data_IF_668211593325
#
_entry.id   IF_668211593325
#
_cell.length_a   1.000
_cell.length_b   1.000
_cell.length_c   1.000
_cell.angle_alpha   90.00
_cell.angle_beta   90.00
_cell.angle_gamma   90.00
#
_symmetry.space_group_name_H-M   'P 1'
#
loop_
_entity.id
_entity.type
_entity.pdbx_description
1 polymer ?
#
# COMPACT_ATOMS: atom_id res chain seq x y z
N UNK A 1 -7.49 -3.73 -10.75
CA UNK A 1 -8.53 -4.10 -9.32
C UNK A 1 -7.61 -4.58 -8.52
N UNK A 2 -7.58 -4.22 -7.19
CA UNK A 2 -6.79 -4.69 -6.26
C UNK A 2 -7.41 -5.22 -5.15
N UNK A 3 -8.61 -6.04 -5.25
CA UNK A 3 -9.56 -7.10 -4.42
C UNK A 3 -9.67 -8.64 -5.22
N UNK A 4 -9.71 -9.18 -4.45
CA UNK A 4 -10.22 -10.55 -4.72
C UNK A 4 -12.04 -10.51 -5.84
N UNK A 5 -11.77 -11.45 -6.60
CA UNK A 5 -13.07 -11.73 -6.88
C UNK A 5 -13.85 -12.16 -5.97
N UNK A 6 -15.09 -12.11 -5.20
CA UNK A 6 -15.98 -12.70 -4.06
C UNK A 6 -16.79 -13.61 -4.76
N UNK A 7 -17.06 -14.99 -4.66
CA UNK A 7 -17.95 -15.56 -5.39
C UNK A 7 -19.41 -16.25 -3.96
N UNK A 8 -20.04 -15.61 -4.11
CA UNK A 8 -21.37 -16.27 -2.82
C UNK A 8 -22.35 -16.81 -3.44
N UNK A 9 -22.17 -18.08 -4.20
CA UNK A 9 -23.59 -18.80 -4.08
C UNK A 9 -23.80 -19.25 -2.87
N UNK A 10 -25.07 -19.00 -2.47
CA UNK A 10 -26.01 -18.97 -1.25
C UNK A 10 -26.18 -20.51 -0.55
N UNK A 11 -25.35 -21.16 -0.79
CA UNK A 11 -24.54 -22.55 -0.52
C UNK A 11 -23.83 -22.22 -0.26
N UNK A 12 -23.48 -22.36 1.66
CA UNK A 12 -22.29 -22.18 2.36
C UNK A 12 -20.84 -21.85 2.28
N UNK A 13 -20.67 -21.84 1.38
CA UNK A 13 -18.96 -21.72 0.31
C UNK A 13 -18.78 -20.81 0.00
N UNK A 14 -18.07 -19.60 0.25
CA UNK A 14 -17.18 -18.56 -0.16
C UNK A 14 -16.14 -19.00 -0.40
N UNK A 15 -16.16 -18.97 -1.79
CA UNK A 15 -15.29 -19.00 -2.56
C UNK A 15 -14.02 -17.45 -3.06
N UNK A 16 -13.24 -17.21 -2.48
CA UNK A 16 -12.19 -16.28 -2.81
C UNK A 16 -11.64 -16.27 -4.30
N UNK A 17 -11.80 -15.83 -5.40
CA UNK A 17 -11.66 -15.95 -6.35
C UNK A 17 -10.44 -15.47 -7.00
N UNK A 18 -9.79 -15.68 -8.29
CA UNK A 18 -8.69 -14.30 -8.59
C UNK A 18 -8.72 -12.94 -8.33
N UNK A 19 -7.82 -12.29 -8.23
CA UNK A 19 -7.63 -10.71 -8.07
C UNK A 19 -8.26 -10.17 -9.49
N UNK A 20 -9.35 -9.30 -9.11
CA UNK A 20 -9.97 -8.55 -10.28
C UNK A 20 -9.13 -7.71 -10.80
N UNK A 21 -9.07 -7.42 -12.15
CA UNK A 21 -8.66 -6.65 -12.84
C UNK A 21 -9.28 -5.04 -13.28
N UNK A 22 -10.49 -4.89 -12.38
CA UNK A 22 -11.30 -3.45 -12.73
C UNK A 22 -10.72 -2.01 -12.06
N UNK A 23 -11.01 -1.33 -12.93
CA UNK A 23 -10.26 0.26 -12.38
C UNK A 23 -8.93 -0.02 -13.56
N UNK A 24 -8.15 1.40 -13.56
CA UNK A 24 -7.18 1.57 -14.35
C UNK A 24 -5.66 0.85 -14.10
N UNK A 25 -5.41 0.02 -15.46
CA UNK A 25 -4.30 -0.78 -15.62
C UNK A 25 -3.30 -0.31 -15.07
N UNK A 26 -2.84 1.02 -15.39
CA UNK A 26 -2.15 2.20 -14.81
C UNK A 26 -1.63 2.33 -13.49
N UNK A 27 -2.63 2.35 -13.02
CA UNK A 27 -2.52 2.80 -11.38
C UNK A 27 -2.31 1.58 -10.75
N UNK A 28 -2.50 0.24 -11.35
CA UNK A 28 -2.55 -0.55 -10.82
C UNK A 28 -0.64 -1.06 -10.78
N UNK A 29 -0.53 -0.92 -11.88
CA UNK A 29 1.05 -1.39 -12.27
C UNK A 29 1.95 -0.45 -11.59
N UNK A 30 1.65 1.01 -11.14
CA UNK A 30 2.55 2.44 -10.37
C UNK A 30 2.10 1.39 -8.85
N UNK A 31 1.23 0.91 -8.08
CA UNK A 31 1.08 0.49 -6.87
C UNK A 31 1.87 -0.64 -6.63
N UNK A 32 1.92 -1.38 -7.64
CA UNK A 32 2.46 -2.82 -7.76
C UNK A 32 3.82 -2.44 -7.23
N UNK A 33 4.47 -1.79 -8.23
CA UNK A 33 5.89 -1.56 -8.24
C UNK A 33 6.33 -0.53 -6.79
N UNK A 34 5.67 0.30 -6.55
CA UNK A 34 5.70 0.97 -5.40
C UNK A 34 5.78 0.04 -3.72
N UNK A 35 4.74 -1.20 -4.29
CA UNK A 35 4.96 -2.28 -3.31
C UNK A 35 5.79 -3.06 -2.78
N UNK A 36 6.55 -3.08 -4.32
CA UNK A 36 7.72 -4.12 -4.16
C UNK A 36 8.91 -3.03 -3.78
N UNK A 37 9.22 -1.66 -4.15
CA UNK A 37 9.85 -0.71 -3.38
C UNK A 37 9.78 -0.65 -2.03
N UNK A 38 8.78 -0.64 -1.50
CA UNK A 38 8.61 -0.15 0.04
C UNK A 38 9.14 -2.00 0.54
N UNK A 39 8.60 -3.06 0.05
CA UNK A 39 9.19 -4.11 0.65
C UNK A 39 10.23 -4.85 0.73
N UNK A 40 11.28 -4.02 -0.37
CA UNK A 40 12.87 -4.28 -0.24
C UNK A 40 13.51 -2.56 0.49
N UNK A 41 12.51 -1.91 0.41
CA UNK A 41 13.39 -0.46 1.48
C UNK A 41 13.64 -1.16 2.92
N UNK A 42 14.94 -0.88 3.52
CA UNK A 42 14.90 -1.25 4.83
C UNK A 42 14.05 -0.51 5.89
N UNK A 43 13.74 0.83 5.44
CA UNK A 43 12.29 1.58 6.05
C UNK A 43 11.61 1.27 6.08
N UNK A 44 11.00 0.57 5.00
CA UNK A 44 9.71 -0.39 4.84
C UNK A 44 8.95 -1.60 5.64
N UNK A 45 9.72 -1.65 6.94
CA UNK A 45 9.83 -3.26 7.95
C UNK A 45 8.53 -3.18 8.38
N UNK A 46 7.11 -2.16 8.25
CA UNK A 46 5.49 -2.82 8.45
C UNK A 46 5.15 -3.39 7.21
N UNK A 47 5.75 -2.56 5.73
CA UNK A 47 5.00 -3.40 4.71
C UNK A 47 5.76 -4.98 4.52
N UNK A 48 6.69 -5.07 5.18
CA UNK A 48 7.57 -5.92 4.65
C UNK A 48 7.27 -7.28 5.69
N UNK A 49 6.88 -6.79 6.73
CA UNK A 49 6.30 -7.72 7.79
C UNK A 49 4.85 -8.63 7.22
N UNK A 50 3.79 -7.52 6.65
CA UNK A 50 2.65 -7.88 6.22
C UNK A 50 2.95 -8.48 5.06
N UNK A 51 4.05 -8.40 3.92
CA UNK A 51 3.97 -9.22 3.06
C UNK A 51 4.59 -10.68 3.05
N UNK A 52 5.17 -10.47 4.34
CA UNK A 52 6.11 -11.90 4.53
C UNK A 52 5.40 -12.77 5.16
N UNK A 53 4.63 -12.25 6.13
CA UNK A 53 2.97 -13.52 6.80
C UNK A 53 2.23 -13.72 5.57
N UNK A 54 1.90 -13.04 4.05
CA UNK A 54 1.16 -13.38 3.51
C UNK A 54 1.77 -14.26 2.78
N UNK A 55 2.85 -13.67 2.46
CA UNK A 55 3.62 -14.61 1.32
C UNK A 55 3.52 -16.41 1.95
N UNK A 56 3.99 -16.19 3.09
CA UNK A 56 4.17 -17.81 3.40
C UNK A 56 2.70 -18.76 3.36
N UNK A 57 1.99 -17.67 3.48
CA UNK A 57 0.52 -19.04 3.59
C UNK A 57 0.10 -18.51 2.22
N UNK A 58 -0.07 -17.75 1.08
CA UNK A 58 -0.71 -17.37 -0.11
C UNK A 58 -0.17 -17.23 -1.30
N UNK A 59 1.37 -17.26 -1.34
CA UNK A 59 2.26 -17.12 -2.04
C UNK A 59 2.88 -15.77 -2.34
N UNK A 60 4.17 -14.95 -3.19
CA UNK A 60 4.35 -13.96 -3.34
C UNK A 60 3.80 -12.89 -4.14
N UNK A 61 3.19 -13.44 -4.72
CA UNK A 61 2.67 -12.65 -5.95
C UNK A 61 1.12 -12.39 -5.04
N UNK A 62 0.26 -13.16 -4.62
CA UNK A 62 -0.35 -12.75 -3.85
C UNK A 62 -0.63 -11.74 -2.58
N UNK A 63 0.61 -11.73 -2.16
CA UNK A 63 1.23 -10.86 -1.11
C UNK A 63 1.57 -9.30 -1.45
N UNK A 64 2.05 -9.53 -3.01
CA UNK A 64 2.39 -8.00 -3.05
C UNK A 64 1.43 -7.11 -3.74
N UNK A 65 0.10 -7.97 -3.80
CA UNK A 65 -0.97 -7.14 -4.70
C UNK A 65 -1.53 -6.86 -2.96
N UNK A 66 -1.60 -7.53 -1.47
CA UNK A 66 -2.41 -7.35 -0.54
C UNK A 66 -1.40 -6.10 0.16
N UNK A 67 0.15 -6.16 -0.31
CA UNK A 67 0.47 -5.04 0.05
C UNK A 67 -0.03 -3.39 -0.30
N UNK A 68 0.11 -3.42 -1.52
CA UNK A 68 -0.49 -2.35 -2.61
C UNK A 68 -1.61 -2.07 -2.12
N UNK A 69 -2.63 -2.98 -1.93
CA UNK A 69 -3.80 -2.61 -1.47
C UNK A 69 -4.22 -1.59 0.22
N UNK A 70 -3.22 -2.57 0.69
CA UNK A 70 -2.81 -1.74 2.38
C UNK A 70 -2.34 -0.22 2.17
N UNK A 71 -1.42 -0.44 1.19
CA UNK A 71 -0.90 1.40 0.71
C UNK A 71 -1.66 2.00 0.03
N UNK A 72 -2.88 1.49 -0.97
CA UNK A 72 -3.83 2.65 -1.68
C UNK A 72 -4.91 2.77 -0.31
N UNK A 73 -5.06 2.19 0.90
CA UNK A 73 -5.98 2.17 1.96
C UNK A 73 -5.40 3.40 2.96
N UNK A 74 -3.90 3.32 3.12
CA UNK A 74 -3.28 4.11 3.83
C UNK A 74 -3.02 5.62 2.94
N UNK A 75 -3.04 5.47 1.41
CA UNK A 75 -2.46 6.96 0.98
C UNK A 75 -4.19 7.45 1.16
N UNK A 76 -5.35 6.68 0.92
CA UNK A 76 -6.94 7.25 1.03
C UNK A 76 -7.07 7.95 2.65
N UNK A 77 -6.83 7.10 3.56
CA UNK A 77 -6.56 7.76 4.50
C UNK A 77 -6.10 8.35 4.95
N UNK A 78 -4.71 8.57 5.00
CA UNK A 78 -3.95 10.13 5.01
C UNK A 78 -4.58 11.44 4.13
N UNK A 79 -4.78 10.93 3.32
CA UNK A 79 -5.03 11.75 2.93
C UNK A 79 -6.60 12.41 3.43
N UNK A 80 -7.81 11.72 3.44
CA UNK A 80 -8.81 12.37 4.26
C UNK A 80 -8.57 12.70 5.60
N UNK A 81 -7.53 12.39 6.81
CA UNK A 81 -7.32 12.55 8.10
C UNK A 81 -6.40 13.83 8.35
N UNK A 82 -5.87 13.95 6.52
CA UNK A 82 -4.76 15.33 7.15
C UNK A 82 -3.67 14.62 7.56
N UNK A 83 -3.27 13.83 8.13
CA UNK A 83 -2.37 13.22 9.33
C UNK A 83 -1.35 12.35 8.78
N UNK A 84 -0.55 12.40 9.25
CA UNK A 84 1.00 11.97 8.71
C UNK A 84 1.32 10.26 8.82
N UNK A 85 2.03 9.73 8.15
CA UNK A 85 2.26 8.35 8.50
C UNK A 85 2.97 7.65 9.41
N UNK A 86 2.51 7.76 10.66
CA UNK A 86 3.04 7.06 11.54
C UNK A 86 3.92 6.11 11.92
N UNK A 87 4.24 5.66 11.05
CA UNK A 87 5.54 4.32 11.40
C UNK A 87 6.60 4.85 10.18
N UNK A 88 6.48 6.26 9.62
CA UNK A 88 7.85 6.81 9.62
C UNK A 88 8.46 8.01 10.13
N UNK A 89 9.49 7.86 10.64
CA UNK A 89 10.13 8.68 11.63
C UNK A 89 9.84 10.41 10.79
N UNK A 90 9.77 11.25 11.47
CA UNK A 90 10.03 12.57 10.92
C UNK A 90 11.10 13.11 9.96
N UNK A 91 12.37 12.01 10.58
CA UNK A 91 14.24 12.53 10.45
C UNK A 91 14.03 11.74 9.21
N UNK A 92 13.55 10.33 8.84
CA UNK A 92 13.15 9.53 7.67
C UNK A 92 12.50 10.66 6.92
N UNK A 93 11.31 11.40 6.53
CA UNK A 93 10.55 12.09 6.08
C UNK A 93 11.80 13.13 5.64
N UNK A 94 12.57 14.03 6.22
CA UNK A 94 13.10 14.77 6.34
C UNK A 94 14.00 14.08 5.37
N UNK A 95 15.10 13.68 5.32
CA UNK A 95 15.67 12.95 5.03
C UNK A 95 15.51 12.58 3.08
N UNK A 96 14.17 11.86 3.19
CA UNK A 96 13.73 11.89 2.39
C UNK A 96 13.40 13.32 1.43
N UNK A 97 12.76 13.96 1.90
CA UNK A 97 12.58 15.60 1.06
C UNK A 97 13.69 16.15 0.76
N UNK A 98 15.00 16.41 1.40
CA UNK A 98 16.17 16.72 1.34
C UNK A 98 16.79 16.10 0.42
N UNK A 99 16.36 14.85 -0.08
CA UNK A 99 17.16 14.30 -1.05
C UNK A 99 16.07 14.24 -2.76
N UNK A 100 14.65 14.41 -2.25
CA UNK A 100 14.14 14.65 -3.70
C UNK A 100 14.04 16.27 -4.10
N UNK A 101 14.56 17.08 -3.25
CA UNK A 101 14.88 18.75 -3.24
C UNK A 101 13.33 19.34 -3.12
N UNK A 102 12.69 18.68 -2.38
CA UNK A 102 11.11 19.61 -2.55
C UNK A 102 11.15 20.27 -1.41
N UNK A 103 10.60 21.74 -1.48
CA UNK A 103 10.67 22.34 -0.32
C UNK A 103 9.88 21.92 0.47
N UNK A 104 10.10 21.91 2.17
CA UNK A 104 9.34 21.68 2.91
C UNK A 104 8.32 21.86 3.06
N UNK A 105 7.29 21.22 2.66
CA UNK A 105 5.62 20.80 2.93
C UNK A 105 5.93 21.00 4.23
N UNK A 106 5.49 21.77 4.95
CA UNK A 106 5.51 21.47 6.26
C UNK A 106 3.96 20.69 6.42
N UNK A 107 3.56 20.58 7.47
CA UNK A 107 1.77 20.00 7.81
C UNK A 107 0.82 21.46 7.92
N UNK A 108 1.30 22.65 7.45
CA UNK A 108 0.59 23.63 7.56
C UNK A 108 -0.09 23.61 5.62
N UNK A 109 1.07 23.15 4.94
CA UNK A 109 -0.02 23.39 3.59
C UNK A 109 -1.14 22.27 3.42
N UNK A 110 -1.38 21.43 4.30
CA UNK A 110 -2.76 20.31 4.62
C UNK A 110 -3.46 21.17 5.35
N UNK A 111 -3.39 22.36 6.25
CA UNK A 111 -4.66 22.88 6.68
C UNK A 111 -5.43 24.33 6.22
N UNK A 112 -4.62 24.53 5.09
CA UNK A 112 -5.54 25.48 4.17
C UNK A 112 -6.30 24.95 3.39
#
# INVERSE_FOLDING_TARGET
GMVPRIEMSGTSVHRMGHITKQGSPALRRALVQAAWAAVRSPLGTHFRVVYDRIAERRGRRIAIVAVARHMLELMYTLTQKHELYKFCSEEERRRKLRFYKLGFLGTAAFLT
#
